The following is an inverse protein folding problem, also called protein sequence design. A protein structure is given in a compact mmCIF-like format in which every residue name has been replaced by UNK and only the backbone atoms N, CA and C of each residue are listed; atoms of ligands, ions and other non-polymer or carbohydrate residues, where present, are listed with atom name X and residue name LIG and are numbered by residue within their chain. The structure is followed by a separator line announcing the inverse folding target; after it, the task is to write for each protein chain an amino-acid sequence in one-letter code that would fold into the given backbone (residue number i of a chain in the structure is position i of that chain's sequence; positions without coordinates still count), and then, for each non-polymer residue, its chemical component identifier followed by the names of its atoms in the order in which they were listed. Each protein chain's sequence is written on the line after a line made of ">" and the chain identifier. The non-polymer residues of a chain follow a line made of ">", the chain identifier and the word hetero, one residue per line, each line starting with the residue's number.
data_IF_513549242143
#
_entry.id   IF_513549242143
#
_cell.length_a   1.000
_cell.length_b   1.000
_cell.length_c   1.000
_cell.angle_alpha   90.00
_cell.angle_beta   90.00
_cell.angle_gamma   90.00
#
_symmetry.space_group_name_H-M   'P 1'
#
loop_
_entity.id
_entity.type
_entity.pdbx_description
1 polymer ?
#
# COMPACT_ATOMS: atom_id res chain seq x y z
N UNK A 1 -22.93 43.95 40.65
CA UNK A 1 -23.67 43.16 40.70
C UNK A 1 -23.49 41.82 39.08
N UNK A 2 -23.63 41.00 39.21
CA UNK A 2 -23.41 39.81 38.71
C UNK A 2 -22.41 39.22 37.76
N UNK A 3 -21.90 38.62 38.06
CA UNK A 3 -21.44 37.11 37.37
C UNK A 3 -21.65 37.14 36.01
N UNK A 4 -20.85 36.60 34.85
CA UNK A 4 -21.01 35.57 34.38
C UNK A 4 -20.18 34.28 34.12
N UNK A 5 -20.76 33.23 34.31
CA UNK A 5 -20.13 32.27 34.22
C UNK A 5 -20.02 31.97 33.16
N UNK A 6 -18.54 30.86 32.48
CA UNK A 6 -18.43 30.10 31.37
C UNK A 6 -19.41 29.10 31.24
N UNK A 7 -19.73 29.09 29.42
CA UNK A 7 -21.10 27.62 29.37
C UNK A 7 -20.35 27.04 28.37
N UNK A 8 -20.18 25.59 27.74
CA UNK A 8 -19.39 24.99 27.23
C UNK A 8 -20.14 24.57 26.28
N UNK A 9 -20.18 24.84 24.80
CA UNK A 9 -20.34 24.39 23.54
C UNK A 9 -20.05 25.61 22.48
N UNK A 10 -18.71 25.06 22.26
CA UNK A 10 -18.79 25.79 20.92
C UNK A 10 -19.04 24.67 19.38
N UNK A 11 -20.25 25.22 19.19
CA UNK A 11 -20.72 24.74 17.80
C UNK A 11 -19.98 25.59 16.85
N UNK A 12 -19.20 24.73 16.14
CA UNK A 12 -18.45 25.38 14.96
C UNK A 12 -19.80 25.84 14.07
N UNK A 13 -20.35 26.11 13.52
CA UNK A 13 -21.12 26.04 12.53
C UNK A 13 -20.54 26.18 11.68
N UNK A 14 -20.20 25.15 10.26
CA UNK A 14 -19.83 25.40 9.02
C UNK A 14 -20.98 25.63 8.46
N UNK A 15 -20.68 26.59 7.42
CA UNK A 15 -22.04 27.24 6.43
C UNK A 15 -21.97 26.43 5.27
N UNK A 16 -23.35 25.90 4.79
CA UNK A 16 -24.09 25.30 3.37
C UNK A 16 -22.84 25.98 2.22
N UNK A 17 -21.73 24.95 1.81
CA UNK A 17 -21.43 25.09 0.76
C UNK A 17 -22.91 25.21 -0.41
N UNK A 18 -23.05 26.06 -1.18
CA UNK A 18 -23.72 26.06 -2.20
C UNK A 18 -23.11 25.86 -3.66
N UNK A 19 -23.51 24.52 -3.92
CA UNK A 19 -24.16 23.99 -5.00
C UNK A 19 -22.76 24.70 -6.52
N UNK A 20 -21.57 23.58 -6.43
CA UNK A 20 -21.34 24.23 -7.73
C UNK A 20 -21.56 22.29 -8.40
N UNK A 21 -22.39 22.41 -9.13
CA UNK A 21 -22.62 21.29 -9.93
C UNK A 21 -23.34 19.79 -9.58
N UNK A 22 -24.79 19.46 -9.81
CA UNK A 22 -25.64 18.41 -9.12
C UNK A 22 -25.18 16.71 -9.05
N UNK A 23 -24.60 16.65 -8.22
CA UNK A 23 -24.74 14.86 -8.23
C UNK A 23 -25.26 14.83 -6.51
N UNK A 24 -26.53 14.17 -6.95
CA UNK A 24 -26.87 13.51 -6.29
C UNK A 24 -26.45 12.19 -5.82
N UNK A 25 -25.62 12.75 -4.54
CA UNK A 25 -24.88 10.90 -3.44
C UNK A 25 -26.25 10.66 -3.19
N UNK A 26 -26.38 9.46 -3.51
CA UNK A 26 -27.04 8.50 -3.08
C UNK A 26 -26.37 7.94 -1.31
N UNK A 27 -27.21 8.42 -0.50
CA UNK A 27 -26.88 7.84 1.00
C UNK A 27 -27.34 7.23 1.24
N UNK A 28 -28.29 5.71 0.21
CA UNK A 28 -28.09 4.23 0.60
C UNK A 28 -27.13 3.77 -0.29
N UNK A 29 -26.13 4.30 -0.52
CA UNK A 29 -24.56 3.09 -0.84
C UNK A 29 -23.68 3.28 0.00
N UNK A 30 -24.62 2.65 1.17
CA UNK A 30 -23.65 2.42 2.82
C UNK A 30 -24.14 0.97 2.72
N UNK A 31 -23.11 0.82 1.93
CA UNK A 31 -22.69 -0.64 1.83
C UNK A 31 -21.15 -0.59 3.12
N UNK A 32 -20.75 0.28 2.79
CA UNK A 32 -19.46 1.05 3.53
C UNK A 32 -19.42 0.73 5.28
N UNK A 33 -20.36 0.43 5.39
CA UNK A 33 -19.34 -0.38 7.20
C UNK A 33 -18.72 -1.45 6.91
N UNK A 34 -18.98 -2.38 6.27
CA UNK A 34 -18.36 -3.69 5.95
C UNK A 34 -17.27 -3.39 5.24
N UNK A 35 -16.87 -2.55 4.31
CA UNK A 35 -16.21 -2.37 3.42
C UNK A 35 -15.34 -1.42 3.95
N UNK A 36 -14.99 -0.32 4.64
CA UNK A 36 -14.59 0.45 5.57
C UNK A 36 -13.74 -0.37 6.33
N UNK A 37 -14.77 -1.34 7.60
CA UNK A 37 -13.96 -2.24 8.15
C UNK A 37 -13.02 -2.76 8.01
N UNK A 38 -13.46 -3.36 6.16
CA UNK A 38 -12.35 -4.42 5.81
C UNK A 38 -11.00 -3.43 4.90
N UNK A 39 -11.36 -2.88 4.68
CA UNK A 39 -10.43 -1.58 4.79
C UNK A 39 -9.11 -1.36 5.35
N UNK A 40 -9.85 -1.05 6.70
CA UNK A 40 -9.00 -0.49 7.23
C UNK A 40 -7.98 -2.32 8.18
N UNK A 41 -8.78 -3.50 8.49
CA UNK A 41 -8.36 -4.84 8.48
C UNK A 41 -7.26 -4.20 7.44
N UNK A 42 -7.43 -4.55 6.21
CA UNK A 42 -6.36 -4.76 5.24
C UNK A 42 -5.30 -3.65 5.29
N UNK A 43 -5.25 -2.47 5.51
CA UNK A 43 -3.79 -2.02 6.07
C UNK A 43 -3.34 -1.68 6.93
N UNK A 44 -3.96 -2.35 8.24
CA UNK A 44 -3.19 -3.32 9.53
C UNK A 44 -2.18 -4.57 9.11
N UNK A 45 -3.08 -5.00 8.21
CA UNK A 45 -2.68 -6.29 8.02
C UNK A 45 -1.02 -5.93 7.05
N UNK A 46 -1.09 -5.17 6.02
CA UNK A 46 -0.47 -4.52 5.46
C UNK A 46 0.76 -3.53 6.39
N UNK A 47 0.89 -2.82 7.61
CA UNK A 47 2.45 -2.28 8.27
C UNK A 47 2.03 -3.51 9.13
N UNK A 48 1.40 -4.41 10.10
CA UNK A 48 1.81 -5.72 10.30
C UNK A 48 2.82 -6.55 9.85
N UNK A 49 2.43 -7.15 8.31
CA UNK A 49 3.67 -7.67 7.59
C UNK A 49 4.86 -7.34 7.60
N UNK A 50 5.10 -5.67 6.86
CA UNK A 50 6.13 -5.17 7.22
C UNK A 50 7.05 -5.12 9.21
N UNK A 51 5.96 -4.57 9.53
CA UNK A 51 6.53 -4.94 11.11
C UNK A 51 7.29 -6.31 11.59
N UNK A 52 6.72 -7.42 11.13
CA UNK A 52 6.84 -9.13 11.46
C UNK A 52 8.34 -9.09 10.52
N UNK A 53 8.24 -8.57 9.22
CA UNK A 53 9.37 -8.44 8.28
C UNK A 53 10.74 -8.08 9.37
N UNK A 54 10.81 -6.98 9.57
CA UNK A 54 11.54 -6.12 10.42
C UNK A 54 11.96 -7.15 11.67
N UNK A 55 11.32 -7.51 12.22
CA UNK A 55 11.12 -8.84 13.72
C UNK A 55 11.69 -10.41 13.07
N UNK A 56 11.96 -10.63 11.79
CA UNK A 56 12.79 -11.83 10.61
C UNK A 56 11.33 -12.32 11.67
N UNK A 57 10.06 -11.74 11.44
CA UNK A 57 9.20 -13.25 12.10
C UNK A 57 8.31 -13.35 10.79
N UNK A 58 8.90 -14.23 10.36
CA UNK A 58 8.68 -14.83 8.88
C UNK A 58 6.76 -15.34 8.21
N UNK A 59 6.52 -16.67 9.35
CA UNK A 59 5.30 -16.98 9.08
C UNK A 59 4.33 -15.69 9.69
N UNK A 60 4.59 -14.82 10.16
CA UNK A 60 3.55 -14.18 10.57
C UNK A 60 3.58 -13.09 9.71
N UNK A 61 4.50 -12.51 9.24
CA UNK A 61 4.53 -11.58 7.86
C UNK A 61 3.86 -11.93 6.56
N UNK A 62 4.23 -13.60 6.23
CA UNK A 62 3.01 -14.37 5.29
C UNK A 62 1.64 -14.25 5.56
N UNK A 63 0.91 -14.75 7.16
CA UNK A 63 -0.14 -14.27 7.22
C UNK A 63 -0.72 -13.02 7.09
N UNK A 64 0.09 -11.93 7.70
CA UNK A 64 -0.53 -10.77 7.62
C UNK A 64 -0.46 -10.28 5.76
N UNK A 65 0.58 -10.67 4.72
CA UNK A 65 0.48 -10.26 3.58
C UNK A 65 -0.75 -11.15 2.76
N UNK A 66 -0.82 -12.66 3.44
CA UNK A 66 -1.90 -13.21 2.88
C UNK A 66 -3.32 -12.47 3.41
N UNK A 67 -3.51 -12.22 4.21
CA UNK A 67 -4.98 -11.51 4.99
C UNK A 67 -5.06 -10.45 3.74
N UNK A 68 -4.21 -9.32 3.03
CA UNK A 68 -4.62 -8.41 2.38
C UNK A 68 -4.91 -9.08 1.08
N UNK A 69 -4.13 -10.43 0.50
CA UNK A 69 -4.32 -10.56 -0.89
C UNK A 69 -5.34 -11.06 -1.25
N UNK A 70 -5.64 -11.88 -0.09
CA UNK A 70 -7.16 -12.50 -0.61
C UNK A 70 -8.45 -11.51 -0.56
N UNK A 71 -8.17 -10.36 -0.40
CA UNK A 71 -9.00 -9.44 -0.24
C UNK A 71 -9.13 -8.75 -1.43
N UNK A 72 -7.38 -8.08 -1.80
CA UNK A 72 -6.83 -7.03 -3.00
C UNK A 72 -7.34 -8.07 -4.05
N UNK A 73 -6.89 -9.21 -4.39
CA UNK A 73 -7.30 -9.67 -5.43
C UNK A 73 -8.62 -10.78 -5.42
N UNK A 74 -9.48 -10.14 -5.32
CA UNK A 74 -11.09 -11.09 -5.73
C UNK A 74 -10.91 -11.54 -6.51
N UNK A 75 -10.44 -11.83 -7.73
CA UNK A 75 -9.98 -13.38 -8.54
C UNK A 75 -9.44 -14.44 -8.00
N UNK A 76 -8.50 -14.25 -6.64
CA UNK A 76 -7.69 -15.43 -6.15
C UNK A 76 -8.11 -16.13 -5.30
N UNK A 77 -7.79 -17.35 -5.36
CA UNK A 77 -8.66 -18.64 -4.71
C UNK A 77 -7.26 -18.06 -3.04
N UNK A 78 -7.85 -18.98 -1.70
CA UNK A 78 -7.41 -18.49 -0.32
C UNK A 78 -5.93 -19.35 -0.75
N UNK A 79 -5.32 -20.28 -1.48
CA UNK A 79 -4.39 -20.92 -1.81
C UNK A 79 -3.28 -20.05 -2.58
N UNK A 80 -3.95 -19.21 -3.92
CA UNK A 80 -3.63 -18.58 -4.38
C UNK A 80 -2.91 -17.28 -3.62
N UNK A 81 -3.68 -16.51 -2.96
CA UNK A 81 -3.12 -15.65 -1.81
C UNK A 81 -2.13 -15.98 -1.12
N UNK A 82 -1.98 -17.06 -0.89
CA UNK A 82 -1.24 -17.52 0.57
C UNK A 82 -0.12 -17.75 -0.37
N UNK A 83 0.13 -18.44 -1.23
CA UNK A 83 1.25 -18.19 -2.67
C UNK A 83 2.03 -17.19 -2.79
N UNK A 84 1.19 -16.10 -2.72
CA UNK A 84 1.50 -14.71 -3.64
C UNK A 84 2.26 -14.25 -2.11
N UNK A 85 1.07 -14.27 -0.89
CA UNK A 85 1.87 -13.85 0.16
C UNK A 85 3.33 -14.32 0.37
N UNK A 86 3.45 -15.49 0.75
CA UNK A 86 4.86 -16.13 0.45
C UNK A 86 5.85 -15.86 -0.12
N UNK A 87 5.40 -15.60 -1.50
CA UNK A 87 6.05 -14.74 -2.56
C UNK A 87 6.99 -13.35 -1.96
N UNK A 88 5.81 -12.87 -1.87
CA UNK A 88 6.32 -11.38 -1.37
C UNK A 88 7.45 -11.06 0.17
N UNK A 89 7.08 -12.20 0.82
CA UNK A 89 7.36 -12.72 1.89
C UNK A 89 9.29 -13.21 1.65
N UNK A 90 9.36 -14.34 0.43
CA UNK A 90 10.53 -14.37 0.15
C UNK A 90 11.08 -13.61 -0.45
N UNK A 91 10.67 -12.35 -1.60
CA UNK A 91 11.40 -11.40 -1.72
C UNK A 91 11.99 -10.16 -0.29
N UNK A 92 11.11 -10.22 0.57
CA UNK A 92 12.27 -8.99 1.42
C UNK A 92 13.19 -10.15 2.53
N UNK A 93 13.31 -11.02 2.45
CA UNK A 93 14.14 -12.34 3.28
C UNK A 93 15.39 -12.40 2.10
N UNK A 94 14.91 -12.33 0.84
CA UNK A 94 16.17 -12.39 0.09
C UNK A 94 16.69 -10.92 -0.29
N UNK A 95 16.39 -9.58 -0.32
CA UNK A 95 16.53 -8.40 -0.05
C UNK A 95 17.57 -8.34 1.43
N UNK A 96 17.13 -9.05 2.73
CA UNK A 96 17.86 -8.78 3.67
C UNK A 96 19.40 -9.44 3.58
N UNK A 97 19.17 -10.79 2.89
CA UNK A 97 20.45 -11.93 2.24
C UNK A 97 21.58 -10.77 1.61
N UNK A 98 20.77 -9.92 0.66
CA UNK A 98 21.54 -9.11 -0.37
C UNK A 98 22.30 -7.92 0.62
N UNK A 99 21.45 -7.11 1.74
CA UNK A 99 22.13 -6.22 2.26
C UNK A 99 23.18 -7.55 3.96
N UNK A 100 22.74 -8.09 4.07
CA UNK A 100 23.52 -8.52 4.91
C UNK A 100 24.96 -9.25 4.45
N UNK A 101 25.67 -8.35 5.44
CA UNK A 101 26.86 -7.81 5.26
C UNK A 101 28.00 -6.75 4.06
N UNK A 102 26.92 -5.98 3.82
CA UNK A 102 26.76 -4.92 3.06
C UNK A 102 26.64 -3.98 3.44
N UNK A 103 25.37 -3.89 4.45
CA UNK A 103 25.01 -2.71 5.09
C UNK A 103 25.61 -2.39 6.88
N UNK A 104 26.83 -1.52 7.60
CA UNK A 104 27.19 -1.42 8.23
C UNK A 104 26.21 -0.09 8.83
N UNK A 105 25.55 -0.27 9.77
CA UNK A 105 24.67 0.58 10.90
C UNK A 105 23.73 1.23 9.51
N UNK A 106 24.59 2.65 9.56
CA UNK A 106 23.48 3.88 8.63
C UNK A 106 24.64 4.16 7.30
N UNK A 107 25.83 3.27 7.22
CA UNK A 107 26.60 3.06 6.37
C UNK A 107 26.39 1.63 5.39
N UNK A 108 26.25 2.54 3.97
CA UNK A 108 25.69 1.59 2.73
C UNK A 108 26.63 1.70 2.06
N UNK A 109 27.53 0.60 2.12
CA UNK A 109 28.54 0.70 1.43
C UNK A 109 27.78 0.54 -0.75
N UNK A 110 28.60 1.29 -1.61
CA UNK A 110 28.55 1.88 -2.40
C UNK A 110 28.31 0.73 -3.47
N UNK A 111 29.19 -0.83 -3.32
CA UNK A 111 28.85 -2.03 -3.37
C UNK A 111 27.48 -2.73 -3.71
N UNK A 112 26.69 -1.80 -2.63
CA UNK A 112 25.18 -2.60 -2.85
C UNK A 112 24.52 -2.57 -3.97
N UNK A 113 24.62 -1.10 -4.71
CA UNK A 113 23.90 -0.91 -6.09
C UNK A 113 24.62 -2.06 -7.23
N UNK A 114 25.72 -3.09 -6.91
CA UNK A 114 26.29 -3.40 -8.23
C UNK A 114 26.36 -5.21 -7.56
N UNK A 115 25.16 -5.61 -6.36
CA UNK A 115 24.92 -6.39 -6.37
C UNK A 115 24.10 -7.50 -6.70
N UNK A 116 24.10 -8.81 -6.34
CA UNK A 116 22.84 -9.46 -7.06
C UNK A 116 21.39 -9.38 -6.54
N UNK A 117 20.98 -8.98 -7.60
CA UNK A 117 19.28 -8.93 -6.57
C UNK A 117 18.71 -9.81 -7.33
N UNK A 118 19.21 -10.71 -7.93
CA UNK A 118 18.32 -11.90 -8.84
C UNK A 118 17.32 -12.58 -8.20
N UNK A 119 17.31 -12.93 -6.76
CA UNK A 119 16.53 -13.54 -5.81
C UNK A 119 15.55 -13.01 -5.54
N UNK A 120 15.40 -11.85 -5.43
CA UNK A 120 14.70 -10.60 -5.18
C UNK A 120 13.50 -10.52 -6.16
N UNK A 121 14.08 -10.20 -7.62
CA UNK A 121 13.32 -10.13 -8.88
C UNK A 121 12.45 -11.41 -9.17
N UNK A 122 13.41 -12.56 -8.47
CA UNK A 122 12.70 -14.02 -8.79
C UNK A 122 11.49 -14.34 -8.09
N UNK A 123 11.82 -13.72 -6.98
CA UNK A 123 10.21 -13.91 -5.51
C UNK A 123 9.39 -12.75 -6.23
N UNK A 124 9.74 -11.57 -6.30
CA UNK A 124 8.90 -10.75 -7.18
C UNK A 124 8.24 -11.47 -8.57
N UNK A 125 8.44 -11.77 -9.44
CA UNK A 125 8.25 -12.65 -10.96
C UNK A 125 7.10 -13.56 -10.48
N UNK A 126 7.67 -14.37 -9.23
CA UNK A 126 6.89 -15.20 -8.90
C UNK A 126 5.47 -14.67 -8.32
N UNK A 127 5.58 -13.99 -7.50
CA UNK A 127 4.22 -12.99 -7.18
C UNK A 127 3.28 -12.89 -8.07
N UNK A 128 3.71 -11.89 -8.83
CA UNK A 128 3.61 -11.03 -10.07
C UNK A 128 2.64 -11.81 -11.23
N UNK A 129 3.48 -13.59 -11.66
CA UNK A 129 2.52 -14.17 -12.20
C UNK A 129 1.34 -15.10 -11.36
N UNK A 130 1.46 -15.68 -9.81
CA UNK A 130 0.63 -15.66 -9.16
C UNK A 130 -0.58 -14.82 -9.04
N UNK A 131 -0.61 -13.63 -8.78
CA UNK A 131 -1.56 -12.73 -9.29
C UNK A 131 -2.23 -11.88 -10.30
N UNK A 132 -1.14 -12.11 -11.36
CA UNK A 132 -1.79 -11.81 -13.08
C UNK A 132 -1.75 -10.09 -12.94
N UNK A 133 -0.05 -9.92 -11.95
CA UNK A 133 0.20 -8.14 -12.73
C UNK A 133 1.22 -8.89 -14.02
N UNK A 134 1.48 -7.54 -14.54
CA UNK A 134 2.36 -7.39 -15.76
C UNK A 134 3.90 -8.09 -15.19
N UNK A 135 4.63 -8.49 -15.78
CA UNK A 135 6.06 -8.68 -15.78
C UNK A 135 6.75 -7.68 -15.14
N UNK A 136 6.85 -6.48 -15.84
CA UNK A 136 7.53 -5.32 -15.18
C UNK A 136 7.14 -5.05 -14.17
N UNK A 137 6.48 -5.39 -13.24
CA UNK A 137 6.18 -5.60 -11.37
C UNK A 137 7.45 -5.57 -10.43
N UNK A 138 7.86 -6.99 -10.88
CA UNK A 138 9.45 -7.47 -10.72
C UNK A 138 10.79 -6.42 -10.86
N UNK A 139 10.88 -6.33 -11.79
CA UNK A 139 11.77 -5.35 -11.83
C UNK A 139 11.72 -3.81 -11.30
N UNK A 140 10.90 -3.29 -11.58
CA UNK A 140 10.43 -2.40 -10.95
C UNK A 140 10.55 -2.23 -9.44
N UNK A 141 9.90 -3.19 -8.97
CA UNK A 141 9.67 -2.96 -7.24
C UNK A 141 11.57 -3.81 -6.88
N UNK A 142 12.16 -4.47 -7.43
CA UNK A 142 13.52 -4.17 -7.17
C UNK A 142 14.47 -3.08 -7.59
N UNK A 143 14.29 -2.23 -8.16
CA UNK A 143 15.26 -1.14 -8.72
C UNK A 143 14.29 -0.43 -7.72
N UNK A 144 13.30 -0.36 -7.61
CA UNK A 144 12.92 0.13 -5.90
C UNK A 144 13.65 0.14 -4.79
N UNK A 145 13.50 -0.98 -4.59
CA UNK A 145 14.42 -1.22 -3.36
C UNK A 145 16.15 -1.27 -3.71
N UNK A 146 16.45 -1.79 -4.06
CA UNK A 146 17.78 -0.69 -4.40
C UNK A 146 18.17 0.41 -3.93
N UNK A 147 17.54 1.43 -5.26
CA UNK A 147 17.50 2.72 -4.93
C UNK A 147 17.38 2.85 -3.23
N UNK A 148 16.34 2.59 -2.94
CA UNK A 148 16.02 3.03 -1.66
C UNK A 148 17.30 2.61 -0.24
N UNK A 149 17.61 1.48 -0.69
CA UNK A 149 18.78 1.15 -0.18
C UNK A 149 19.92 2.02 -0.35
N UNK A 150 20.18 2.53 -1.57
CA UNK A 150 21.24 3.05 -2.41
C UNK A 150 21.36 4.98 -2.24
N UNK A 151 19.82 5.58 -1.78
CA UNK A 151 20.03 7.05 -2.09
C UNK A 151 19.68 7.33 -3.23
N UNK A 152 18.95 6.43 -4.54
CA UNK A 152 18.62 6.73 -5.56
C UNK A 152 16.82 7.18 -5.18
N UNK A 153 16.74 7.50 -6.87
CA UNK A 153 15.40 7.53 -7.06
C UNK A 153 14.74 6.32 -6.87
N UNK A 154 13.98 6.07 -5.52
CA UNK A 154 12.57 4.52 -5.51
C UNK A 154 11.79 5.09 -5.09
N UNK A 155 11.14 6.35 -5.60
CA UNK A 155 9.55 7.20 -5.65
C UNK A 155 8.94 6.25 -6.80
N UNK A 156 9.90 7.02 -7.83
CA UNK A 156 9.26 6.40 -8.90
C UNK A 156 8.68 5.26 -9.31
N UNK A 157 10.05 4.54 -9.46
CA UNK A 157 9.75 3.05 -9.79
C UNK A 157 8.72 2.24 -8.89
N UNK A 158 8.53 2.94 -7.29
CA UNK A 158 7.54 1.77 -6.37
C UNK A 158 6.48 2.67 -7.08
N UNK A 159 6.20 3.48 -7.39
CA UNK A 159 4.91 4.13 -8.54
C UNK A 159 4.47 3.29 -9.09
N UNK A 160 5.82 3.20 -10.28
CA UNK A 160 5.49 2.37 -11.84
C UNK A 160 5.06 0.85 -11.41
N UNK A 161 5.79 -0.02 -10.24
CA UNK A 161 5.24 -0.81 -9.87
C UNK A 161 4.08 -1.27 -9.64
N UNK A 162 3.50 -0.10 -8.45
CA UNK A 162 2.28 -0.23 -7.90
C UNK A 162 1.52 -0.06 -8.69
N UNK A 163 1.58 0.53 -10.11
CA UNK A 163 0.10 -0.01 -11.32
C UNK A 163 0.02 -0.87 -11.67
N UNK A 164 1.31 -1.64 -11.94
CA UNK A 164 0.68 -3.25 -12.48
C UNK A 164 -0.08 -3.38 -10.99
N UNK A 165 0.16 -3.57 -9.67
CA UNK A 165 -0.45 -4.09 -8.62
C UNK A 165 -2.11 -3.55 -8.68
N UNK A 166 -2.11 -2.67 -8.78
CA UNK A 166 -3.52 -2.38 -8.79
C UNK A 166 -4.39 -2.33 -10.17
N UNK A 167 -3.51 -2.52 -11.29
CA UNK A 167 -4.46 -3.20 -12.33
C UNK A 167 -4.60 -4.75 -12.41
N UNK A 168 -3.78 -5.45 -11.98
CA UNK A 168 -4.37 -7.02 -11.49
C UNK A 168 -5.57 -7.09 -10.52
N UNK A 169 -5.65 -5.73 -9.43
CA UNK A 169 -6.67 -6.40 -8.61
C UNK A 169 -8.26 -5.94 -9.04
N UNK A 170 -8.10 -4.56 -10.07
CA UNK A 170 -9.51 -4.01 -10.40
C UNK A 170 -9.21 -3.14 -12.07
N UNK A 171 -8.16 -4.05 -12.72
CA UNK A 171 -8.25 -3.68 -14.28
C UNK A 171 -7.41 -2.31 -13.86
N UNK A 172 -7.12 -1.77 -15.54
CA UNK A 172 -6.43 -0.49 -15.68
C UNK A 172 -7.39 0.70 -15.03
N UNK A 173 -6.55 0.91 -13.97
CA UNK A 173 -7.08 2.59 -13.54
C UNK A 173 -7.11 3.67 -14.40
N UNK A 174 -7.92 3.85 -15.44
CA UNK A 174 -8.25 4.92 -15.93
C UNK A 174 -9.25 5.70 -16.15
N UNK A 175 -9.85 6.37 -15.32
CA UNK A 175 -10.56 7.99 -15.24
C UNK A 175 -9.89 8.77 -13.90
N UNK A 176 -9.24 9.70 -14.73
CA UNK A 176 -8.88 11.45 -14.76
C UNK A 176 -9.85 11.77 -15.77
N UNK A 177 -10.83 12.26 -15.17
CA UNK A 177 -11.94 12.89 -16.28
C UNK A 177 -11.12 13.58 -17.30
N UNK A 178 -9.89 14.45 -17.08
CA UNK A 178 -9.28 15.66 -17.72
C UNK A 178 -7.74 15.39 -17.65
N UNK A 179 -7.14 16.44 -18.70
CA UNK A 179 -5.52 16.36 -18.39
C UNK A 179 -5.18 15.91 -17.16
N UNK A 180 -3.59 15.53 -17.33
CA UNK A 180 -2.89 14.70 -16.34
C UNK A 180 -2.79 13.36 -16.42
N UNK A 181 -2.97 12.48 -17.43
CA UNK A 181 -3.33 10.80 -17.25
C UNK A 181 -2.22 10.28 -17.63
N UNK A 182 -0.90 11.18 -17.63
CA UNK A 182 0.77 10.83 -17.40
C UNK A 182 1.05 10.47 -16.28
N UNK A 183 0.60 11.05 -14.91
CA UNK A 183 0.34 10.60 -13.79
C UNK A 183 0.35 9.24 -13.09
N UNK A 184 1.19 8.79 -11.99
CA UNK A 184 0.81 7.23 -11.49
C UNK A 184 -0.72 7.25 -10.90
N UNK A 185 -1.15 8.45 -10.43
CA UNK A 185 -2.45 8.19 -9.80
C UNK A 185 -2.35 8.38 -8.51
N UNK A 186 -3.51 8.75 -7.72
CA UNK A 186 -3.30 8.95 -6.05
C UNK A 186 -3.41 7.82 -5.84
N UNK A 187 -3.90 6.42 -6.00
CA UNK A 187 -3.72 5.35 -5.20
C UNK A 187 -2.57 4.78 -4.85
N UNK A 188 -1.51 5.18 -6.10
CA UNK A 188 -0.36 4.76 -6.26
C UNK A 188 0.54 5.65 -5.06
N UNK A 189 0.44 6.95 -4.84
CA UNK A 189 0.78 8.14 -3.91
C UNK A 189 0.06 7.92 -2.82
N UNK A 190 -0.70 7.17 -2.99
CA UNK A 190 -1.36 6.82 -1.13
C UNK A 190 -0.75 5.86 -0.83
N UNK A 191 -0.19 4.68 -1.56
CA UNK A 191 0.19 3.50 -0.92
C UNK A 191 1.59 4.12 -0.59
N UNK A 192 2.53 4.33 -1.78
CA UNK A 192 3.78 5.25 -1.70
C UNK A 192 4.06 5.92 -0.08
N UNK A 193 3.31 6.58 0.11
CA UNK A 193 2.83 7.61 1.30
C UNK A 193 3.13 6.52 2.88
N UNK A 194 2.23 5.68 2.82
CA UNK A 194 2.29 4.40 3.55
C UNK A 194 3.30 3.72 3.52
N UNK A 195 4.11 3.52 2.74
CA UNK A 195 5.80 2.93 2.88
C UNK A 195 6.51 3.93 3.45
N UNK A 196 6.59 5.60 3.21
CA UNK A 196 7.16 6.55 3.86
C UNK A 196 7.09 6.56 5.07
N UNK A 197 5.78 6.31 6.03
CA UNK A 197 5.42 6.20 7.11
C UNK A 197 5.63 4.99 7.87
N UNK A 198 5.52 4.05 7.11
CA UNK A 198 6.16 2.67 7.57
C UNK A 198 7.63 2.90 8.09
N UNK A 199 8.66 3.52 7.38
CA UNK A 199 9.99 3.26 7.71
C UNK A 199 10.23 4.44 8.89
N UNK A 200 9.47 4.82 9.29
CA UNK A 200 9.64 5.99 10.15
C UNK A 200 9.87 5.34 11.69
N UNK A 201 9.72 3.48 11.82
CA UNK A 201 9.39 2.43 12.69
C UNK A 201 9.22 3.09 13.97
N UNK A 202 7.82 3.69 14.33
CA UNK A 202 7.14 4.47 15.34
C UNK A 202 6.12 4.08 15.04
N UNK A 203 5.15 3.66 16.84
CA UNK A 203 3.38 3.13 16.88
C UNK A 203 2.65 4.71 15.75
N UNK A 204 3.09 5.77 16.51
CA UNK A 204 2.51 6.67 15.96
C UNK A 204 2.01 6.76 14.14
N UNK A 205 3.39 6.86 13.64
CA UNK A 205 3.82 6.99 12.19
C UNK A 205 3.19 5.46 11.60
N UNK A 206 3.30 4.56 12.17
CA UNK A 206 2.38 3.23 11.65
C UNK A 206 0.71 3.16 11.62
N UNK A 207 0.72 3.83 12.88
CA UNK A 207 -1.03 4.42 12.82
C UNK A 207 -1.38 4.85 11.35
N UNK A 208 -0.45 6.64 11.50
CA UNK A 208 -0.63 7.07 9.76
C UNK A 208 -0.69 6.46 8.84
N UNK A 209 0.19 5.65 8.71
CA UNK A 209 0.58 4.64 7.21
C UNK A 209 -0.87 3.89 6.92
N UNK A 210 -1.38 3.24 7.98
CA UNK A 210 -2.66 2.58 7.86
C UNK A 210 -3.99 3.00 7.98
N UNK A 211 -3.93 4.40 8.51
CA UNK A 211 -5.07 5.53 8.30
C UNK A 211 -5.21 5.89 6.69
N UNK A 212 -3.68 6.13 5.92
CA UNK A 212 -3.47 6.70 4.86
C UNK A 212 -3.75 5.79 3.07
N UNK A 213 -3.13 4.11 3.96
CA UNK A 213 -3.59 2.85 2.88
C UNK A 213 -5.31 2.17 3.55
N UNK A 214 -5.63 2.54 4.50
CA UNK A 214 -7.39 1.97 4.31
C UNK A 214 -8.04 3.05 3.42
N UNK A 215 -7.58 4.22 2.90
CA UNK A 215 -8.22 4.63 1.67
C UNK A 215 -8.10 3.96 0.40
N UNK A 216 -7.01 3.90 0.61
CA UNK A 216 -6.24 2.81 -0.75
C UNK A 216 -6.84 1.95 -0.81
N UNK A 217 -7.36 1.03 -0.13
CA UNK A 217 -7.68 -0.35 0.19
C UNK A 217 -9.65 -0.28 -0.16
N UNK A 218 -9.87 1.12 0.31
CA UNK A 218 -11.51 1.43 0.27
C UNK A 218 -12.07 0.94 -1.30
N UNK A 219 -10.91 2.09 -2.08
CA UNK A 219 -11.07 2.43 -3.37
C UNK A 219 -10.73 1.13 -4.22
N UNK A 220 -10.27 0.51 -3.82
CA UNK A 220 -9.94 -1.29 -4.16
C UNK A 220 -10.99 -1.80 -4.46
N UNK A 221 -11.83 -2.36 -2.98
CA UNK A 221 -12.73 -2.58 -2.92
C UNK A 221 -13.81 -2.58 -3.68
N UNK A 222 -14.50 -0.97 -3.50
CA UNK A 222 -15.46 -0.79 -3.96
C UNK A 222 -15.13 -0.61 -5.46
N UNK A 223 -14.28 -0.59 -6.57
CA UNK A 223 -13.69 -0.96 -7.82
C UNK A 223 -14.46 -2.28 -7.96
N UNK A 224 -13.75 -3.11 -7.28
CA UNK A 224 -14.43 -4.82 -7.31
C UNK A 224 -15.99 -4.84 -7.18
N UNK A 225 -16.53 -4.45 -6.34
CA UNK A 225 -18.43 -4.11 -6.08
C UNK A 225 -18.69 -3.54 -7.39
N UNK A 226 -18.42 -2.57 -8.15
CA UNK A 226 -18.75 -1.97 -8.80
C UNK A 226 -18.44 -3.06 -10.49
N UNK A 227 -18.04 -4.05 -10.29
CA UNK A 227 -17.71 -5.21 -11.79
C UNK A 227 -18.50 -6.31 -11.30
N UNK A 228 -19.41 -6.38 -10.10
CA UNK A 228 -19.94 -7.72 -10.22
C UNK A 228 -21.13 -7.43 -10.65
#
# INVERSE_FOLDING_TARGET
>A
MNSQTLDPTSTAQFGTPTDAEGYDIDTDSFGEADERSLAAFMSEQTCLGFIYHDRREYEAAVEAFFEVDRHQFAHLTDEEAREAARALTDAFWAKDEVEEGIIDGADVDPELDDADWSSVEDALARRAEIVGMDGEYAPKTTEAWRNHKTGGDYWTPTMAAQRHEIAAAIGSYQEKPKYGQSGYGHLTTRYLTGLELHDMHTERHWKEAAEVMATYYAEILGAQEADR
#
